data_IF_049834471808
#
_entry.id   IF_049834471808
#
_cell.length_a   1.000
_cell.length_b   1.000
_cell.length_c   1.000
_cell.angle_alpha   90.00
_cell.angle_beta   90.00
_cell.angle_gamma   90.00
#
_symmetry.space_group_name_H-M   'P 1'
#
loop_
_entity.id
_entity.type
_entity.pdbx_description
1 polymer ?
#
# COMPACT_ATOMS: atom_id res chain seq x y z
N UNK A 1 -14.38 -5.92 -34.90
CA UNK A 1 -14.95 -4.85 -33.89
C UNK A 1 -13.72 -3.56 -34.24
N UNK A 2 -13.86 -3.16 -34.88
CA UNK A 2 -13.38 -1.68 -34.97
C UNK A 2 -14.40 -0.08 -35.10
N UNK A 3 -15.17 -0.59 -34.35
CA UNK A 3 -16.10 0.63 -33.85
C UNK A 3 -14.90 2.14 -34.35
N UNK A 4 -15.48 3.02 -35.17
CA UNK A 4 -14.56 3.99 -35.47
C UNK A 4 -14.34 5.56 -34.39
N UNK A 5 -13.77 5.21 -33.32
CA UNK A 5 -13.62 6.17 -32.05
C UNK A 5 -13.49 7.76 -32.82
N UNK A 6 -14.26 8.44 -32.34
CA UNK A 6 -13.74 9.81 -32.27
C UNK A 6 -12.80 10.29 -31.99
N UNK A 7 -12.24 11.33 -33.15
CA UNK A 7 -11.12 12.14 -32.36
C UNK A 7 -10.83 12.26 -31.15
N UNK A 8 -12.02 12.69 -30.68
CA UNK A 8 -11.90 13.79 -29.23
C UNK A 8 -11.81 12.46 -28.44
N UNK A 9 -12.30 11.36 -28.60
CA UNK A 9 -11.62 10.35 -27.70
C UNK A 9 -10.77 9.51 -27.29
N UNK A 10 -9.68 10.01 -28.47
CA UNK A 10 -7.64 9.59 -28.74
C UNK A 10 -7.33 10.35 -27.57
N UNK A 11 -7.56 10.60 -26.38
CA UNK A 11 -6.78 11.26 -25.16
C UNK A 11 -6.26 9.78 -24.04
N UNK A 12 -4.97 10.04 -23.77
CA UNK A 12 -4.78 9.60 -22.67
C UNK A 12 -5.92 9.13 -21.69
N UNK A 13 -6.25 10.28 -21.27
CA UNK A 13 -7.73 10.36 -19.95
C UNK A 13 -8.38 9.89 -20.68
N UNK A 14 -9.14 9.41 -21.84
CA UNK A 14 -10.15 8.27 -22.66
C UNK A 14 -9.65 7.03 -22.12
N UNK A 15 -8.47 6.52 -22.68
CA UNK A 15 -7.69 5.34 -22.49
C UNK A 15 -7.72 5.10 -20.84
N UNK A 16 -7.16 5.95 -19.84
CA UNK A 16 -7.11 5.83 -18.42
C UNK A 16 -8.74 5.41 -18.17
N UNK A 17 -9.74 6.45 -18.95
CA UNK A 17 -10.88 5.97 -17.72
C UNK A 17 -11.44 4.62 -18.32
N UNK A 18 -10.98 4.40 -19.96
CA UNK A 18 -11.44 2.91 -20.88
C UNK A 18 -11.19 2.31 -19.54
N UNK A 19 -9.36 1.84 -19.14
CA UNK A 19 -8.72 0.79 -18.94
C UNK A 19 -9.27 0.85 -17.46
N UNK A 20 -9.40 1.88 -16.05
CA UNK A 20 -10.03 1.70 -15.28
C UNK A 20 -11.61 0.91 -15.10
N UNK A 21 -12.21 1.49 -15.81
CA UNK A 21 -13.33 0.57 -15.91
C UNK A 21 -13.09 -0.47 -16.54
N UNK A 22 -12.42 -1.21 -17.16
CA UNK A 22 -12.66 -2.36 -17.67
C UNK A 22 -12.09 -3.21 -16.24
N UNK A 23 -10.76 -2.86 -16.09
CA UNK A 23 -9.70 -3.48 -15.07
C UNK A 23 -9.29 -3.14 -13.99
N UNK A 24 -9.84 -1.86 -13.30
CA UNK A 24 -9.63 -1.08 -12.21
C UNK A 24 -10.82 -2.07 -11.50
N UNK A 25 -10.03 -2.31 -9.98
CA UNK A 25 -10.73 -2.81 -8.74
C UNK A 25 -11.66 -1.72 -8.36
N UNK A 26 -13.05 -2.06 -8.38
CA UNK A 26 -13.90 -1.17 -7.29
C UNK A 26 -13.83 -1.22 -6.25
N UNK A 27 -13.10 -1.34 -5.80
CA UNK A 27 -13.00 -1.28 -3.98
C UNK A 27 -13.06 0.25 -3.68
N UNK A 28 -13.52 -0.11 -2.60
CA UNK A 28 -14.09 1.10 -2.12
C UNK A 28 -12.98 1.42 -0.78
N UNK A 29 -12.85 2.84 0.14
CA UNK A 29 -11.69 2.99 1.01
C UNK A 29 -11.72 2.06 2.01
N UNK A 30 -13.26 1.95 2.18
CA UNK A 30 -12.85 0.83 3.11
C UNK A 30 -12.33 -0.59 3.02
N UNK A 31 -12.37 -1.38 2.26
CA UNK A 31 -12.25 -2.64 1.06
C UNK A 31 -10.68 -2.49 1.24
N UNK A 32 -10.20 -1.25 1.38
CA UNK A 32 -8.40 -0.92 0.64
C UNK A 32 -8.26 -1.10 2.41
N UNK A 33 -8.67 -0.16 3.44
CA UNK A 33 -7.96 -0.73 4.60
C UNK A 33 -8.33 -1.88 5.17
N UNK A 34 -9.48 -2.65 4.69
CA UNK A 34 -9.78 -3.95 5.02
C UNK A 34 -8.32 -4.75 4.90
N UNK A 35 -7.66 -4.87 3.33
CA UNK A 35 -7.02 -5.22 3.15
C UNK A 35 -4.95 -5.45 3.42
N UNK A 36 -5.07 -3.83 4.15
CA UNK A 36 -4.09 -3.42 4.33
C UNK A 36 -4.02 -3.77 5.82
N UNK A 37 -4.94 -3.84 6.65
CA UNK A 37 -4.75 -4.57 8.07
C UNK A 37 -4.75 -6.05 7.69
N UNK A 38 -5.48 -6.91 6.71
CA UNK A 38 -5.27 -8.20 6.38
C UNK A 38 -3.72 -8.50 6.12
N UNK A 39 -3.13 -8.13 5.70
CA UNK A 39 -2.02 -8.01 5.11
C UNK A 39 -0.72 -8.06 5.90
N UNK A 40 -0.28 -8.99 6.26
CA UNK A 40 1.23 -9.03 7.50
C UNK A 40 2.21 -9.89 6.62
N UNK A 41 3.76 -8.95 7.22
CA UNK A 41 4.66 -9.80 6.72
C UNK A 41 4.84 -10.78 6.30
N UNK A 42 5.29 -11.45 5.14
CA UNK A 42 5.90 -13.21 4.57
C UNK A 42 6.43 -13.38 5.13
N UNK A 43 7.06 -14.49 5.46
CA UNK A 43 8.32 -15.16 6.02
C UNK A 43 9.93 -14.88 4.87
N UNK A 44 10.67 -14.07 5.27
CA UNK A 44 11.66 -14.15 4.47
C UNK A 44 11.26 -12.39 3.17
N UNK A 45 9.97 -11.61 3.32
CA UNK A 45 9.71 -10.61 2.79
C UNK A 45 10.67 -9.41 3.65
N UNK A 46 11.54 -8.95 2.52
CA UNK A 46 12.13 -7.58 3.15
C UNK A 46 10.72 -6.26 4.05
N UNK A 47 11.64 -5.86 4.55
CA UNK A 47 10.36 -4.73 5.01
C UNK A 47 10.15 -3.48 3.99
N UNK A 48 11.47 -3.24 3.08
CA UNK A 48 10.90 -2.46 1.69
C UNK A 48 9.99 -2.89 1.11
N UNK A 49 9.95 -4.37 1.05
CA UNK A 49 9.36 -5.02 -0.08
C UNK A 49 7.68 -4.89 0.34
N UNK A 50 7.46 -5.21 1.95
CA UNK A 50 6.74 -5.42 2.38
C UNK A 50 5.37 -4.02 2.30
N UNK A 51 6.39 -2.56 2.79
CA UNK A 51 6.14 -1.34 2.87
C UNK A 51 5.36 -1.45 0.93
N UNK A 52 6.29 -1.44 0.19
CA UNK A 52 5.73 -1.65 -0.95
C UNK A 52 4.34 -2.10 -1.64
N UNK A 53 3.80 -3.26 -1.05
CA UNK A 53 3.00 -4.18 -1.09
C UNK A 53 2.00 -3.18 -0.29
N UNK A 54 2.00 -2.88 0.63
CA UNK A 54 0.94 -1.79 1.36
C UNK A 54 0.68 -0.74 0.38
N UNK A 55 1.76 0.19 0.11
CA UNK A 55 1.97 1.38 -1.14
C UNK A 55 0.98 0.87 -2.41
N UNK A 56 0.89 -0.60 -2.50
CA UNK A 56 0.20 -1.29 -3.95
C UNK A 56 -1.17 -1.41 -3.27
N UNK A 57 -1.54 -1.93 -2.33
CA UNK A 57 -2.83 -1.95 -1.89
C UNK A 57 -3.63 -0.94 -1.68
N UNK A 58 -2.85 0.53 -1.39
CA UNK A 58 -4.14 1.53 -1.05
C UNK A 58 -4.10 2.51 -2.88
N UNK A 59 -3.29 2.49 -3.46
CA UNK A 59 -2.75 2.89 -4.88
C UNK A 59 -4.11 3.47 -5.62
N UNK A 60 -4.11 4.32 -6.08
CA UNK A 60 -5.61 5.44 -6.52
C UNK A 60 -6.51 5.57 -5.43
N UNK A 61 -6.51 5.23 -4.06
CA UNK A 61 -7.53 5.62 -3.00
C UNK A 61 -6.36 6.53 -2.17
N UNK A 62 -7.83 7.29 -1.72
CA UNK A 62 -7.28 8.73 -0.51
C UNK A 62 -7.35 7.68 0.99
N UNK A 63 -6.15 6.70 1.18
CA UNK A 63 -6.24 6.03 2.36
C UNK A 63 -5.11 6.83 3.70
N UNK A 64 -5.80 7.77 4.78
CA UNK A 64 -4.40 8.57 5.57
C UNK A 64 -3.06 7.39 5.96
N UNK A 65 -2.61 8.37 6.14
CA UNK A 65 -1.02 7.64 6.42
C UNK A 65 -0.65 6.68 7.72
N UNK A 66 -1.58 7.76 8.33
CA UNK A 66 -1.67 6.59 9.66
C UNK A 66 -2.16 4.90 9.42
N UNK A 67 -2.81 4.74 8.17
CA UNK A 67 -3.66 3.80 8.28
C UNK A 67 -2.66 2.61 7.71
N UNK A 68 -1.91 3.05 6.65
CA UNK A 68 -0.40 2.11 6.17
C UNK A 68 0.50 2.45 6.97
N UNK A 69 1.13 3.06 8.15
CA UNK A 69 1.74 3.14 9.64
C UNK A 69 1.24 2.05 10.43
N UNK A 70 0.11 1.70 11.16
CA UNK A 70 -0.62 1.29 11.21
C UNK A 70 -0.54 -0.44 11.16
N UNK A 71 -1.32 -0.22 9.75
CA UNK A 71 -1.22 -2.10 8.90
C UNK A 71 0.67 -2.65 9.03
N UNK A 72 1.11 -1.46 8.66
CA UNK A 72 2.94 -1.93 8.30
C UNK A 72 3.64 -2.28 9.84
N UNK A 73 3.30 -1.67 10.77
CA UNK A 73 3.69 -1.70 12.38
C UNK A 73 2.63 -3.23 13.36
N UNK A 74 1.42 -3.31 12.83
CA UNK A 74 0.88 -4.53 13.38
C UNK A 74 0.70 -5.83 12.37
N UNK A 75 1.62 -5.25 11.48
CA UNK A 75 1.75 -6.93 10.63
C UNK A 75 3.31 -7.20 10.19
N UNK A 76 3.92 -6.65 10.62
CA UNK A 76 5.68 -6.96 10.81
C UNK A 76 5.80 -8.27 11.81
N UNK A 77 6.42 -9.24 11.64
CA UNK A 77 6.53 -10.70 12.34
C UNK A 77 7.25 -10.49 13.55
N UNK A 78 8.29 -9.44 13.79
CA UNK A 78 8.90 -9.26 14.97
C UNK A 78 8.39 -8.27 16.24
N UNK A 79 7.98 -8.77 17.14
CA UNK A 79 6.79 -8.35 18.39
C UNK A 79 8.21 -7.22 19.06
N UNK A 80 8.68 -7.50 18.73
CA UNK A 80 10.00 -6.66 19.61
C UNK A 80 9.96 -5.32 19.01
N UNK A 81 10.15 -5.09 17.71
CA UNK A 81 10.69 -4.14 17.38
C UNK A 81 8.79 -3.47 16.78
N UNK A 82 7.72 -3.91 16.70
CA UNK A 82 6.47 -3.59 17.51
C UNK A 82 6.25 -2.64 18.00
N UNK A 83 6.76 -3.09 19.53
CA UNK A 83 6.95 -2.35 20.67
C UNK A 83 7.54 -1.27 20.94
N UNK A 84 8.82 -1.27 20.21
CA UNK A 84 10.05 0.20 19.71
C UNK A 84 9.49 1.02 18.75
N UNK A 85 8.30 0.70 17.76
CA UNK A 85 8.07 1.79 16.75
C UNK A 85 6.97 2.02 17.47
N UNK A 86 5.99 1.62 17.99
CA UNK A 86 4.60 2.10 19.26
C UNK A 86 5.22 3.34 19.70
N UNK A 87 6.46 2.86 20.32
CA UNK A 87 7.21 4.07 21.31
C UNK A 87 7.90 5.04 20.39
N UNK A 88 8.10 4.98 19.17
CA UNK A 88 8.46 5.88 18.60
C UNK A 88 7.74 6.73 17.68
N UNK A 89 6.24 6.30 17.34
CA UNK A 89 5.52 6.97 17.53
C UNK A 89 5.37 7.34 15.54
N UNK A 90 6.16 6.66 14.71
CA UNK A 90 6.21 7.00 13.25
C UNK A 90 4.96 7.48 12.47
N UNK A 91 5.52 8.87 11.79
CA UNK A 91 4.31 9.72 11.23
C UNK A 91 4.19 9.21 9.88
N UNK A 92 4.73 8.25 8.92
CA UNK A 92 5.11 7.87 7.77
C UNK A 92 4.89 6.49 7.71
N UNK A 93 4.92 5.69 6.45
CA UNK A 93 5.53 4.45 6.25
C UNK A 93 6.84 4.42 6.10
N UNK A 94 7.08 5.27 5.54
CA UNK A 94 8.85 5.64 5.39
C UNK A 94 9.27 5.60 6.67
N UNK A 95 9.23 6.44 7.39
CA UNK A 95 9.32 6.34 8.90
C UNK A 95 9.90 5.19 9.39
N UNK A 96 8.36 4.40 9.28
CA UNK A 96 8.41 3.58 10.22
C UNK A 96 9.31 2.36 9.63
N UNK A 97 9.76 2.07 8.28
CA UNK A 97 10.75 1.28 7.85
C UNK A 97 11.92 1.78 8.24
N UNK A 98 12.40 2.51 8.11
CA UNK A 98 13.73 3.35 7.93
C UNK A 98 13.90 2.88 9.63
N UNK A 99 12.61 2.96 10.60
CA UNK A 99 12.85 2.39 11.99
C UNK A 99 13.64 1.12 11.92
N UNK A 100 12.38 0.21 11.65
CA UNK A 100 12.10 -1.01 11.52
C UNK A 100 13.80 -1.25 11.18
N UNK A 101 14.30 -1.16 10.42
CA UNK A 101 15.53 -1.62 9.41
C UNK A 101 16.59 -1.51 10.42
N UNK A 102 16.68 -0.07 10.79
CA UNK A 102 17.28 0.10 12.11
C UNK A 102 17.34 -0.43 13.22
N UNK A 103 16.29 -0.71 13.88
CA UNK A 103 16.12 -1.62 14.80
C UNK A 103 16.55 -3.23 14.79
N UNK A 104 16.02 -3.94 14.14
CA UNK A 104 16.08 -5.29 13.92
C UNK A 104 16.66 -5.74 12.13
N UNK A 105 17.05 -4.54 11.27
CA UNK A 105 17.86 -5.16 10.18
C UNK A 105 16.23 -5.56 8.95
N UNK A 106 17.02 -5.50 7.67
CA UNK A 106 15.88 -5.74 6.44
C UNK A 106 14.69 -6.52 6.72
N UNK A 107 14.68 -7.63 7.64
CA UNK A 107 13.64 -9.19 7.35
C UNK A 107 13.12 -8.89 8.80
N UNK A 108 13.32 -7.87 9.46
CA UNK A 108 12.55 -7.82 10.92
C UNK A 108 12.86 -8.86 12.07
#
# INVERSE_FOLDING_TARGET
>A
LTSSMRREDKTLEFLVRKLRKKYGRRDNVFKVQQRLVERVQKPGERLSDYADVLTNIGFGHQVPAEVYVEAFVNGINNQTAVMQMKGHNPKTLEDAVQYAEYACGEYG
#
